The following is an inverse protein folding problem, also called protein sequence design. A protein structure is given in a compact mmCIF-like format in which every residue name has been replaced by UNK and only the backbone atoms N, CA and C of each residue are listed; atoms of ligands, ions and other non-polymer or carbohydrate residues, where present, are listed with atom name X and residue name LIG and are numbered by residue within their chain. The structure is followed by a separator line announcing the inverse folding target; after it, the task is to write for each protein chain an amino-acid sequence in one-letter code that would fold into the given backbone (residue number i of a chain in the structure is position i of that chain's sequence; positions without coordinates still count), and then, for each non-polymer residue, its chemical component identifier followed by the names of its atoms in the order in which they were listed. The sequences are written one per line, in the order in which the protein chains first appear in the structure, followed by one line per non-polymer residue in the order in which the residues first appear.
data_IF_218661168995
#
_entry.id   IF_218661168995
#
_cell.length_a   1.000
_cell.length_b   1.000
_cell.length_c   1.000
_cell.angle_alpha   90.00
_cell.angle_beta   90.00
_cell.angle_gamma   90.00
#
_symmetry.space_group_name_H-M   'P 1'
#
loop_
_entity.id
_entity.type
_entity.pdbx_description
1 polymer ?
#
# COMPACT_ATOMS: atom_id res chain seq x y z
N UNK A 1 -25.92 19.03 0.96
CA UNK A 1 -26.11 17.66 2.00
C UNK A 1 -25.61 17.06 2.87
N UNK A 2 -26.85 16.42 3.36
CA UNK A 2 -26.49 15.89 4.38
C UNK A 2 -26.61 14.10 4.67
N UNK A 3 -25.65 13.65 5.56
CA UNK A 3 -25.07 12.36 5.36
C UNK A 3 -23.60 11.49 6.73
N UNK A 4 -23.71 10.37 6.82
CA UNK A 4 -22.35 10.12 7.67
C UNK A 4 -21.33 10.46 6.73
N UNK A 5 -20.61 11.25 7.09
CA UNK A 5 -19.45 11.08 6.14
C UNK A 5 -18.38 10.95 7.31
N UNK A 6 -17.58 10.80 8.15
CA UNK A 6 -17.23 10.17 8.95
C UNK A 6 -17.04 8.87 9.43
N UNK A 7 -17.94 7.98 8.97
CA UNK A 7 -18.38 6.43 9.47
C UNK A 7 -18.55 6.85 11.37
N UNK A 8 -19.41 7.22 11.15
CA UNK A 8 -20.13 7.01 13.47
C UNK A 8 -18.73 8.12 14.22
N UNK A 9 -17.60 8.50 13.66
CA UNK A 9 -16.49 8.43 14.42
C UNK A 9 -16.88 10.20 14.84
N UNK A 10 -17.62 11.02 14.13
CA UNK A 10 -18.54 12.44 14.48
C UNK A 10 -19.26 11.79 15.60
N UNK A 11 -19.11 12.16 16.80
CA UNK A 11 -19.88 12.52 18.31
C UNK A 11 -20.16 13.27 19.07
N UNK A 12 -19.86 14.74 18.54
CA UNK A 12 -20.34 15.81 18.85
C UNK A 12 -21.88 15.88 18.49
N UNK A 13 -22.71 16.39 19.53
CA UNK A 13 -24.35 16.26 19.50
C UNK A 13 -24.28 17.03 17.91
N UNK A 14 -25.73 16.74 17.14
CA UNK A 14 -26.14 17.84 16.17
C UNK A 14 -26.06 19.55 15.91
N UNK A 15 -26.48 19.97 17.91
CA UNK A 15 -26.75 21.56 17.83
C UNK A 15 -24.82 22.17 17.78
N UNK A 16 -24.07 21.19 17.91
CA UNK A 16 -22.54 21.74 17.48
C UNK A 16 -22.00 21.65 17.01
N UNK A 17 -22.14 20.38 15.63
CA UNK A 17 -22.02 20.83 14.45
C UNK A 17 -22.30 21.89 13.22
N UNK A 18 -20.85 22.31 13.02
CA UNK A 18 -20.77 22.90 12.11
C UNK A 18 -20.93 22.94 10.54
N UNK A 19 -21.35 23.92 9.68
CA UNK A 19 -21.53 23.35 8.27
C UNK A 19 -20.41 23.77 8.25
N UNK A 20 -19.70 22.52 6.98
CA UNK A 20 -18.04 22.96 6.58
C UNK A 20 -18.54 23.72 4.71
N UNK A 21 -18.17 24.25 4.16
CA UNK A 21 -18.26 25.11 3.03
C UNK A 21 -16.74 24.00 1.90
N UNK A 22 -17.44 23.68 0.79
CA UNK A 22 -16.29 23.04 0.80
C UNK A 22 -16.62 22.95 -1.37
N UNK A 23 -15.34 22.77 -1.43
CA UNK A 23 -14.85 23.77 -2.91
C UNK A 23 -13.76 23.20 -3.80
N UNK A 24 -13.08 23.37 -5.07
CA UNK A 24 -12.20 22.08 -5.50
C UNK A 24 -11.12 22.59 -4.97
N UNK A 25 -10.80 23.45 -4.04
CA UNK A 25 -9.68 24.31 -3.99
C UNK A 25 -9.30 23.59 -1.82
N UNK A 26 -10.53 23.19 -1.57
CA UNK A 26 -10.23 22.96 0.11
C UNK A 26 -11.02 21.81 0.39
N UNK A 27 -11.17 20.35 -0.74
CA UNK A 27 -12.11 19.47 -0.66
C UNK A 27 -10.68 18.03 0.08
N UNK A 28 -9.60 18.35 -0.29
CA UNK A 28 -8.83 17.00 0.35
C UNK A 28 -8.39 17.68 2.05
N UNK A 29 -8.17 19.11 2.14
CA UNK A 29 -8.43 19.17 3.80
C UNK A 29 -9.57 19.36 4.35
N UNK A 30 -10.38 19.04 4.08
CA UNK A 30 -11.83 19.17 4.64
C UNK A 30 -11.64 17.42 4.59
N UNK A 31 -11.10 16.31 3.59
CA UNK A 31 -11.68 15.12 3.70
C UNK A 31 -10.49 14.69 5.10
N UNK A 32 -9.23 15.30 4.74
CA UNK A 32 -8.13 15.30 5.87
C UNK A 32 -8.70 15.29 7.24
N UNK A 33 -9.51 16.55 7.77
CA UNK A 33 -10.31 17.00 9.05
C UNK A 33 -10.73 15.37 9.40
N UNK A 34 -11.82 14.89 8.68
CA UNK A 34 -12.93 14.21 8.82
C UNK A 34 -12.07 12.58 8.95
N UNK A 35 -10.89 12.24 8.14
CA UNK A 35 -10.20 10.88 8.16
C UNK A 35 -10.85 10.00 8.28
N UNK A 36 -11.39 9.68 7.68
CA UNK A 36 -12.54 8.60 7.84
C UNK A 36 -12.16 7.17 8.05
N UNK A 37 -12.49 6.14 8.52
CA UNK A 37 -11.57 5.07 9.13
C UNK A 37 -12.55 3.98 8.92
N UNK A 38 -12.17 2.99 7.89
CA UNK A 38 -12.43 1.51 7.41
C UNK A 38 -12.54 0.67 8.43
N UNK A 39 -12.78 -0.23 9.29
CA UNK A 39 -12.30 -1.63 9.36
C UNK A 39 -12.60 -2.32 8.91
N UNK A 40 -12.19 -3.54 8.12
CA UNK A 40 -12.74 -4.57 7.75
C UNK A 40 -12.50 -5.97 7.96
N UNK A 41 -13.01 -6.76 7.88
CA UNK A 41 -12.52 -8.57 7.96
C UNK A 41 -13.06 -8.58 6.40
N UNK A 42 -11.99 -9.36 5.67
CA UNK A 42 -11.77 -9.71 4.23
C UNK A 42 -10.92 -11.13 3.94
N UNK A 43 -11.27 -11.90 2.93
CA UNK A 43 -10.49 -13.14 2.56
C UNK A 43 -9.04 -12.73 2.25
N UNK A 44 -8.08 -13.15 3.04
CA UNK A 44 -6.62 -13.20 2.55
C UNK A 44 -6.43 -14.20 1.18
N UNK A 45 -6.56 -13.91 0.42
CA UNK A 45 -6.85 -13.94 -0.90
C UNK A 45 -5.01 -14.38 -1.38
N UNK A 46 -3.54 -14.15 -0.46
CA UNK A 46 -2.17 -14.10 -0.54
C UNK A 46 -1.87 -15.71 -0.17
N UNK A 47 -2.67 -16.00 1.20
CA UNK A 47 -2.42 -17.65 1.16
C UNK A 47 -3.06 -18.54 1.12
N UNK A 48 -4.61 -17.92 0.16
CA UNK A 48 -4.87 -19.43 -0.36
C UNK A 48 -5.84 -20.44 0.50
N UNK A 49 -5.53 -19.96 1.36
CA UNK A 49 -6.39 -20.95 2.67
C UNK A 49 -7.47 -20.60 3.14
N UNK A 50 -8.52 -19.94 2.61
CA UNK A 50 -9.54 -19.01 3.43
C UNK A 50 -9.69 -18.38 4.01
N UNK A 51 -8.73 -17.76 5.05
CA UNK A 51 -8.56 -17.20 6.14
C UNK A 51 -8.71 -15.64 6.03
N UNK A 52 -9.35 -15.24 7.07
CA UNK A 52 -9.63 -13.85 6.67
C UNK A 52 -8.40 -13.12 7.54
N UNK A 53 -8.48 -11.48 7.05
CA UNK A 53 -7.82 -10.50 7.45
C UNK A 53 -8.64 -9.49 8.11
N UNK A 54 -8.02 -8.87 9.02
CA UNK A 54 -8.64 -7.60 9.87
C UNK A 54 -7.34 -6.59 8.78
N UNK A 55 -8.28 -5.75 7.90
CA UNK A 55 -7.64 -4.06 7.75
C UNK A 55 -8.16 -3.34 8.22
N UNK A 56 -7.56 -2.20 8.29
CA UNK A 56 -7.82 -0.93 8.71
C UNK A 56 -7.01 0.14 7.75
N UNK A 57 -8.28 0.94 7.38
CA UNK A 57 -8.10 1.73 5.94
C UNK A 57 -8.81 3.36 6.67
N UNK A 58 -7.95 4.46 6.40
CA UNK A 58 -8.03 5.65 6.60
C UNK A 58 -7.81 6.55 5.24
N UNK A 59 -8.56 7.35 5.02
CA UNK A 59 -8.37 7.94 3.84
C UNK A 59 -8.56 9.72 4.19
N UNK A 60 -7.57 10.50 3.48
CA UNK A 60 -7.39 12.23 3.87
C UNK A 60 -7.32 12.56 2.52
N UNK A 61 -7.45 12.00 1.61
CA UNK A 61 -6.99 12.41 0.31
C UNK A 61 -8.38 11.77 -0.78
N UNK A 62 -8.20 12.17 -1.91
CA UNK A 62 -8.83 11.59 -2.73
C UNK A 62 -8.10 10.29 -3.58
N UNK A 63 -6.85 10.81 -3.68
CA UNK A 63 -6.05 9.61 -3.87
C UNK A 63 -6.03 8.68 -3.17
N UNK A 64 -6.27 8.48 -1.74
CA UNK A 64 -6.30 7.37 -1.08
C UNK A 64 -6.92 6.08 -1.06
N UNK A 65 -8.30 6.56 -1.82
CA UNK A 65 -9.60 5.52 -2.99
C UNK A 65 -8.49 5.09 -3.98
N UNK A 66 -7.50 5.19 -4.43
CA UNK A 66 -6.55 4.62 -5.47
C UNK A 66 -6.39 2.87 -4.91
N UNK A 67 -6.25 1.73 -5.60
CA UNK A 67 -5.75 0.74 -5.37
C UNK A 67 -4.56 0.57 -4.97
N UNK A 68 -3.35 1.61 -5.30
CA UNK A 68 -2.20 1.40 -4.87
C UNK A 68 -1.89 2.58 -4.16
N UNK A 69 -2.77 3.40 -3.09
CA UNK A 69 -2.82 3.97 -1.97
C UNK A 69 -3.45 2.83 -0.87
N UNK A 70 -4.70 2.34 -1.20
CA UNK A 70 -5.07 1.26 -0.67
C UNK A 70 -3.94 0.10 -0.05
N UNK A 71 -3.70 -0.61 -0.95
CA UNK A 71 -2.16 -1.18 -0.81
C UNK A 71 -0.88 -0.63 -0.19
N UNK A 72 -0.89 0.66 0.07
CA UNK A 72 0.32 1.12 0.61
C UNK A 72 -0.09 0.96 2.37
N UNK A 73 -1.64 1.04 2.66
CA UNK A 73 -1.96 0.87 3.92
C UNK A 73 -1.77 -0.73 4.70
N UNK A 74 -2.09 -1.72 3.89
CA UNK A 74 -2.26 -2.86 3.75
C UNK A 74 -0.25 -3.29 4.35
N UNK A 75 -0.08 -3.82 5.50
CA UNK A 75 1.77 -4.11 5.28
C UNK A 75 2.15 -5.35 4.40
N UNK A 76 1.13 -5.91 4.19
CA UNK A 76 1.74 -7.58 3.34
C UNK A 76 2.05 -6.44 1.92
N UNK A 77 0.80 -6.14 1.20
CA UNK A 77 0.33 -5.46 -0.34
C UNK A 77 1.80 -4.23 -0.30
N UNK A 78 2.27 -4.06 0.75
CA UNK A 78 2.91 -2.60 0.78
C UNK A 78 4.49 -3.50 0.58
N UNK A 79 4.95 -4.21 0.91
CA UNK A 79 6.27 -5.21 0.91
C UNK A 79 5.91 -5.59 -0.45
N UNK A 80 4.80 -6.07 -0.95
CA UNK A 80 5.34 -6.58 -2.14
C UNK A 80 5.07 -5.61 -3.15
N UNK A 81 4.50 -3.95 -3.07
CA UNK A 81 5.04 -2.99 -3.78
C UNK A 81 5.73 -2.54 -4.11
N UNK A 82 6.69 -2.58 -3.03
CA UNK A 82 8.26 -2.69 -2.74
C UNK A 82 8.71 -3.25 -3.78
N UNK A 83 8.62 -4.56 -3.62
CA UNK A 83 9.15 -5.80 -4.06
C UNK A 83 9.33 -5.29 -5.93
N UNK A 84 7.87 -4.67 -6.14
CA UNK A 84 7.67 -5.00 -7.69
C UNK A 84 8.28 -3.88 -8.33
N UNK A 85 8.42 -2.59 -7.33
CA UNK A 85 8.88 -1.55 -7.79
C UNK A 85 10.68 -1.69 -8.11
N UNK A 86 11.04 -2.53 -6.66
CA UNK A 86 12.50 -2.55 -7.32
C UNK A 86 12.94 -3.67 -8.32
N UNK A 87 12.40 -5.21 -8.56
CA UNK A 87 11.94 -5.05 -9.78
C UNK A 87 11.99 -4.70 -11.07
N UNK A 88 11.32 -3.77 -11.35
CA UNK A 88 10.96 -3.43 -12.65
C UNK A 88 11.66 -2.25 -12.57
N UNK A 89 12.90 -1.66 -11.30
CA UNK A 89 13.81 -0.48 -11.52
C UNK A 89 15.13 -1.49 -12.29
N UNK A 90 15.08 -2.71 -11.42
CA UNK A 90 16.47 -3.62 -11.46
C UNK A 90 16.01 -3.90 -13.36
N UNK A 91 15.23 -4.27 -14.03
CA UNK A 91 14.85 -4.34 -14.97
C UNK A 91 15.10 -3.14 -16.28
N UNK A 92 15.00 -2.05 -15.78
CA UNK A 92 15.20 -1.01 -16.44
C UNK A 92 16.86 -0.60 -16.16
N UNK A 93 17.34 -1.21 -15.47
CA UNK A 93 18.38 -0.70 -15.35
C UNK A 93 19.48 -1.40 -15.98
N UNK A 94 18.94 -2.95 -16.04
CA UNK A 94 19.54 -4.15 -16.83
C UNK A 94 19.79 -3.81 -18.07
N UNK A 95 18.72 -3.20 -19.11
CA UNK A 95 18.49 -2.66 -20.16
C UNK A 95 19.45 -1.96 -20.46
N UNK A 96 19.69 -0.81 -19.50
CA UNK A 96 20.62 0.03 -19.97
C UNK A 96 22.25 0.51 -19.65
N UNK A 97 23.00 -0.64 -18.73
CA UNK A 97 23.82 -0.74 -18.28
C UNK A 97 24.59 -2.13 -18.62
N UNK A 98 25.20 -2.02 -19.64
CA UNK A 98 26.29 -3.33 -20.03
C UNK A 98 27.01 -3.73 -18.72
N UNK A 99 27.46 -3.12 -17.91
CA UNK A 99 28.42 -3.47 -16.66
C UNK A 99 27.51 -4.43 -15.71
N UNK A 100 26.13 -3.25 -15.09
CA UNK A 100 25.56 -4.27 -14.37
C UNK A 100 25.04 -5.16 -14.99
N UNK A 101 24.51 -5.61 -16.26
CA UNK A 101 24.33 -6.90 -16.76
C UNK A 101 25.60 -8.41 -16.55
N UNK A 102 26.77 -7.87 -16.68
CA UNK A 102 27.63 -8.61 -16.77
C UNK A 102 27.66 -8.57 -15.08
N UNK A 103 27.72 -8.45 -14.45
CA UNK A 103 28.16 -8.89 -13.17
C UNK A 103 26.93 -9.69 -12.10
N UNK A 104 25.59 -9.20 -12.69
CA UNK A 104 24.39 -10.05 -12.14
C UNK A 104 24.70 -11.39 -13.01
N UNK A 105 24.84 -11.15 -14.37
CA UNK A 105 25.44 -12.38 -15.18
C UNK A 105 25.98 -13.52 -14.06
N UNK A 106 27.69 -12.98 -13.59
CA UNK A 106 27.90 -13.23 -13.05
C UNK A 106 28.13 -14.11 -11.39
N UNK A 107 26.69 -13.08 -10.60
CA UNK A 107 26.34 -13.91 -9.44
C UNK A 107 25.16 -14.81 -10.03
N UNK A 108 24.46 -14.56 -11.07
CA UNK A 108 23.65 -15.82 -11.03
C UNK A 108 23.88 -17.02 -11.85
N UNK A 109 25.25 -17.49 -12.25
CA UNK A 109 26.29 -18.41 -12.58
C UNK A 109 26.79 -18.62 -11.55
N UNK A 110 26.90 -18.09 -10.38
CA UNK A 110 27.46 -18.80 -8.95
C UNK A 110 26.34 -18.70 -8.44
N UNK A 111 26.34 -20.39 -7.76
CA UNK A 111 24.76 -21.13 -6.96
C UNK A 111 25.25 -20.53 -5.34
N UNK A 112 26.04 -19.97 -5.04
CA UNK A 112 25.87 -19.32 -3.83
C UNK A 112 25.47 -17.78 -3.69
N UNK A 113 26.25 -17.34 -4.70
CA UNK A 113 25.73 -16.18 -4.57
C UNK A 113 24.60 -15.53 -5.40
N UNK A 114 24.13 -16.47 -5.65
CA UNK A 114 22.61 -16.68 -6.45
C UNK A 114 21.34 -17.34 -5.43
N UNK A 115 22.00 -18.26 -4.92
CA UNK A 115 20.97 -18.13 -3.28
C UNK A 115 20.96 -17.12 -1.89
N UNK A 116 22.23 -16.49 -1.49
CA UNK A 116 22.87 -15.06 -1.26
C UNK A 116 21.35 -14.29 -1.64
N UNK A 117 21.40 -13.86 -2.77
CA UNK A 117 20.46 -12.95 -3.70
C UNK A 117 19.04 -13.27 -3.54
N UNK A 118 18.65 -14.69 -3.48
CA UNK A 118 17.29 -14.52 -3.73
C UNK A 118 17.04 -15.07 -1.94
N UNK A 119 17.79 -15.38 -1.10
CA UNK A 119 17.16 -14.97 0.08
C UNK A 119 17.07 -13.42 1.05
N UNK A 120 18.10 -12.74 0.46
CA UNK A 120 17.82 -11.54 0.34
C UNK A 120 16.44 -10.56 0.02
N UNK A 121 16.34 -11.15 -1.39
CA UNK A 121 15.17 -10.89 -1.58
C UNK A 121 13.82 -11.59 -1.41
N UNK A 122 13.98 -12.95 -0.18
CA UNK A 122 13.00 -13.29 0.07
C UNK A 122 12.51 -12.90 1.66
N UNK A 123 13.62 -12.54 2.09
CA UNK A 123 13.15 -11.49 3.53
C UNK A 123 12.91 -10.47 3.23
N UNK A 124 12.67 -9.66 2.31
CA UNK A 124 11.80 -8.32 1.72
C UNK A 124 10.81 -8.59 1.23
N UNK A 125 10.34 -9.85 0.53
CA UNK A 125 9.28 -10.61 0.71
C UNK A 125 8.61 -10.85 1.68
N UNK A 126 6.69 -10.55 2.11
CA UNK A 126 6.24 -10.39 2.95
C UNK A 126 6.38 -12.08 3.45
N UNK A 127 6.50 -12.29 4.95
CA UNK A 127 6.80 -13.96 5.48
C UNK A 127 5.01 -14.52 5.16
N UNK A 128 4.79 -15.07 4.42
CA UNK A 128 3.48 -16.00 4.90
C UNK A 128 3.12 -16.05 6.35
N UNK A 129 2.12 -15.20 6.23
CA UNK A 129 1.07 -15.36 8.04
C UNK A 129 0.15 -16.51 7.62
#
# INVERSE_FOLDING_TARGET
VTGDFSNGQEHAPLSEREKVNINKNNFDAVLSDYSPQVNLTVENTLAGDGREENIRLTFRNMKDFTPEQVARQIPQLKAMLAMRNLLRDLKANLLDNQTFRKELEKILLDPALSAELRSELSALAPKQA
#
